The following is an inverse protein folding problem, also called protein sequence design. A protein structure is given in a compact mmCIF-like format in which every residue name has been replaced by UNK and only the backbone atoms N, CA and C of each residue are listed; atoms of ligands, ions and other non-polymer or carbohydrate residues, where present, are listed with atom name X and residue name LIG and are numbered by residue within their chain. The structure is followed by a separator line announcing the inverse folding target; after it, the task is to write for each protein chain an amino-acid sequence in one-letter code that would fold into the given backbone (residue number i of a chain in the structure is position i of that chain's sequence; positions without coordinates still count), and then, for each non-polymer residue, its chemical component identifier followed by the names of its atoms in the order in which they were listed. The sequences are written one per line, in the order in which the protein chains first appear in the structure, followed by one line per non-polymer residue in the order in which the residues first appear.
data_IF_048314253064
#
_entry.id   IF_048314253064
#
_cell.length_a   1.000
_cell.length_b   1.000
_cell.length_c   1.000
_cell.angle_alpha   90.00
_cell.angle_beta   90.00
_cell.angle_gamma   90.00
#
_symmetry.space_group_name_H-M   'P 1'
#
loop_
_entity.id
_entity.type
_entity.pdbx_description
1 polymer ?
#
# COMPACT_ATOMS: atom_id res chain seq x y z
N UNK A 1 20.68 -4.12 -25.31
CA UNK A 1 19.53 -3.01 -25.58
C UNK A 1 19.76 -2.00 -25.29
N UNK A 2 19.18 -1.06 -26.04
CA UNK A 2 19.23 0.41 -25.94
C UNK A 2 17.98 1.01 -26.55
N UNK A 3 17.54 2.19 -25.43
CA UNK A 3 16.48 3.21 -25.77
C UNK A 3 16.72 4.56 -24.99
N UNK A 4 15.74 5.13 -25.25
CA UNK A 4 15.58 6.48 -24.47
C UNK A 4 14.35 7.39 -24.23
N UNK A 5 14.01 7.44 -22.97
CA UNK A 5 13.69 7.90 -22.15
C UNK A 5 13.47 9.41 -21.74
N UNK A 6 12.28 10.22 -21.74
CA UNK A 6 12.54 11.40 -21.15
C UNK A 6 12.73 11.03 -19.12
N UNK A 7 13.48 11.74 -18.97
CA UNK A 7 13.94 11.31 -17.29
C UNK A 7 12.54 11.93 -16.40
N UNK A 8 11.56 12.52 -16.62
CA UNK A 8 10.59 12.61 -15.50
C UNK A 8 9.61 11.48 -15.39
N UNK A 9 9.58 10.48 -16.46
CA UNK A 9 8.44 9.44 -16.91
C UNK A 9 9.38 8.36 -15.91
N UNK A 10 10.90 8.27 -16.32
CA UNK A 10 11.61 7.20 -15.54
C UNK A 10 11.98 7.66 -14.34
N UNK A 11 12.22 8.39 -13.75
CA UNK A 11 12.07 9.15 -12.18
C UNK A 11 11.08 8.53 -11.25
N UNK A 12 9.45 8.78 -12.50
CA UNK A 12 8.36 8.22 -11.43
C UNK A 12 8.28 6.80 -11.73
N UNK A 13 8.28 6.27 -12.97
CA UNK A 13 7.90 4.93 -12.93
C UNK A 13 9.52 3.95 -11.40
N UNK A 14 10.62 4.32 -11.56
CA UNK A 14 11.59 3.90 -10.88
C UNK A 14 10.82 4.24 -9.24
N UNK A 15 10.63 4.76 -9.31
CA UNK A 15 9.80 5.70 -7.42
C UNK A 15 8.74 4.72 -6.96
N UNK A 16 7.82 4.19 -8.04
CA UNK A 16 6.83 3.19 -8.14
C UNK A 16 7.83 1.66 -7.95
N UNK A 17 8.42 1.43 -9.20
CA UNK A 17 8.75 0.31 -9.33
C UNK A 17 9.72 -0.09 -8.08
N UNK A 18 10.30 0.50 -7.69
CA UNK A 18 11.30 0.67 -6.20
C UNK A 18 10.96 0.06 -4.96
N UNK A 19 9.81 0.50 -4.61
CA UNK A 19 8.50 0.14 -3.57
C UNK A 19 8.95 -1.35 -3.11
N UNK A 20 8.74 -2.17 -4.38
CA UNK A 20 8.72 -3.98 -3.88
C UNK A 20 10.19 -4.28 -3.92
N UNK A 21 11.13 -3.72 -4.01
CA UNK A 21 12.32 -4.45 -4.29
C UNK A 21 12.77 -4.73 -3.09
N UNK A 22 13.48 -5.80 -2.94
CA UNK A 22 14.18 -6.27 -1.50
C UNK A 22 15.32 -5.40 -1.15
N UNK A 23 14.92 -5.27 -0.13
CA UNK A 23 16.01 -4.68 1.21
C UNK A 23 17.23 -5.62 1.68
N UNK A 24 17.07 -6.78 1.42
CA UNK A 24 18.01 -7.94 1.90
C UNK A 24 17.29 -9.06 1.03
N UNK A 25 17.77 -9.81 0.03
CA UNK A 25 17.56 -11.49 -0.69
C UNK A 25 18.78 -12.34 -0.52
N UNK A 26 18.38 -13.43 -0.68
CA UNK A 26 19.51 -14.68 -0.56
C UNK A 26 19.44 -14.74 -1.94
N UNK A 27 18.35 -13.99 -3.00
CA UNK A 27 18.44 -13.70 -4.86
C UNK A 27 18.76 -12.10 -4.47
N UNK A 28 20.19 -12.07 -4.95
CA UNK A 28 20.62 -10.69 -5.33
C UNK A 28 20.02 -9.77 -6.03
N UNK A 29 19.39 -10.41 -7.86
CA UNK A 29 18.61 -9.85 -8.43
C UNK A 29 17.30 -8.94 -8.03
N UNK A 30 16.91 -9.59 -7.10
CA UNK A 30 15.88 -9.26 -6.30
C UNK A 30 16.04 -7.69 -5.44
N UNK A 31 17.48 -7.22 -5.20
CA UNK A 31 17.69 -6.20 -4.58
C UNK A 31 17.92 -4.76 -5.70
N UNK A 32 17.61 -5.25 -7.08
CA UNK A 32 17.34 -4.75 -8.25
C UNK A 32 16.16 -4.56 -9.15
N UNK A 33 16.10 -3.44 -9.73
CA UNK A 33 14.89 -3.23 -10.71
C UNK A 33 15.07 -3.76 -12.05
N UNK A 34 14.39 -5.11 -12.36
CA UNK A 34 14.57 -5.50 -13.70
C UNK A 34 13.80 -3.83 -14.62
N UNK A 35 14.75 -4.48 -15.93
CA UNK A 35 14.16 -3.72 -16.92
C UNK A 35 14.16 -4.55 -18.26
N UNK A 36 12.79 -4.65 -18.62
CA UNK A 36 12.62 -5.06 -19.70
C UNK A 36 11.93 -3.93 -21.25
N UNK A 37 12.81 -4.17 -22.07
CA UNK A 37 12.47 -2.92 -23.47
C UNK A 37 12.27 -4.17 -24.19
N UNK A 38 11.26 -3.98 -24.70
CA UNK A 38 10.47 -5.07 -25.86
C UNK A 38 9.46 -4.16 -26.36
N UNK A 39 8.42 -4.13 -26.64
CA UNK A 39 7.25 -3.06 -27.33
C UNK A 39 7.16 -1.93 -26.44
N UNK A 40 7.29 -2.19 -25.03
CA UNK A 40 7.03 -1.04 -24.39
C UNK A 40 8.39 -0.74 -23.07
N UNK A 41 9.04 -0.14 -22.70
CA UNK A 41 9.57 -0.20 -21.36
C UNK A 41 8.98 -0.81 -20.51
N UNK A 42 9.34 -1.39 -19.60
CA UNK A 42 8.61 -2.28 -18.32
C UNK A 42 10.03 -2.09 -17.06
N UNK A 43 9.59 -1.89 -15.92
CA UNK A 43 10.19 -1.57 -15.03
C UNK A 43 9.59 -2.44 -14.30
N UNK A 44 10.06 -3.24 -13.34
CA UNK A 44 9.62 -4.55 -12.34
C UNK A 44 10.60 -4.36 -11.21
N UNK A 45 9.82 -4.51 -9.83
CA UNK A 45 10.10 -4.00 -8.43
C UNK A 45 9.86 -5.50 -7.79
N UNK A 46 10.54 -7.03 -7.25
CA UNK A 46 9.64 -7.90 -6.22
C UNK A 46 10.31 -8.13 -5.13
N UNK A 47 9.82 -9.06 -4.37
CA UNK A 47 10.56 -9.28 -3.33
C UNK A 47 9.81 -10.65 -3.05
N UNK A 48 9.16 -11.14 -3.98
CA UNK A 48 8.94 -12.77 -4.03
C UNK A 48 7.12 -12.88 -3.39
N UNK A 49 6.74 -11.66 -2.53
CA UNK A 49 5.40 -11.27 -1.59
C UNK A 49 4.38 -10.76 -2.45
N UNK A 50 5.23 -9.31 -2.83
CA UNK A 50 5.12 -8.55 -3.84
C UNK A 50 5.68 -7.65 -4.86
N UNK A 51 4.98 -7.65 -6.21
CA UNK A 51 5.76 -7.32 -7.18
C UNK A 51 5.10 -6.02 -7.72
N UNK A 52 5.20 -4.79 -8.52
CA UNK A 52 4.97 -3.74 -9.47
C UNK A 52 5.89 -3.97 -10.67
N UNK A 53 4.61 -3.58 -11.79
CA UNK A 53 5.68 -3.94 -12.76
C UNK A 53 5.20 -2.21 -13.28
N UNK A 54 5.91 -1.55 -14.02
CA UNK A 54 5.37 -0.01 -14.45
C UNK A 54 5.94 -0.03 -16.17
N UNK A 55 4.98 0.46 -16.75
CA UNK A 55 4.71 0.65 -17.91
C UNK A 55 5.35 2.07 -18.17
N UNK A 56 6.18 2.13 -19.55
CA UNK A 56 6.69 3.94 -19.48
C UNK A 56 6.90 3.82 -21.03
N UNK A 57 6.54 5.18 -20.73
CA UNK A 57 6.53 5.34 -22.52
C UNK A 57 8.21 5.55 -22.90
N UNK A 58 8.89 4.60 -23.72
CA UNK A 58 10.07 4.95 -24.39
C UNK A 58 10.37 4.62 -26.15
N UNK A 59 11.14 5.30 -26.65
CA UNK A 59 12.08 5.23 -27.86
C UNK A 59 12.52 4.14 -27.43
N UNK A 60 12.50 2.46 -27.61
CA UNK A 60 13.41 1.69 -27.85
C UNK A 60 13.93 1.12 -29.33
N UNK A 61 15.51 1.34 -29.53
CA UNK A 61 16.11 0.95 -30.42
C UNK A 61 16.47 -0.54 -30.67
N UNK A 62 16.77 -1.16 -29.16
CA UNK A 62 17.45 -2.55 -29.14
C UNK A 62 16.88 -3.07 -28.19
N UNK A 63 15.82 -4.05 -28.46
CA UNK A 63 15.31 -4.61 -27.20
C UNK A 63 16.19 -6.15 -26.43
N UNK A 64 15.75 -6.05 -25.32
CA UNK A 64 16.68 -6.59 -23.95
C UNK A 64 16.77 -6.35 -22.87
N UNK A 65 16.79 -7.08 -21.71
CA UNK A 65 16.54 -6.84 -20.30
C UNK A 65 17.92 -6.71 -19.59
N UNK A 66 17.99 -6.18 -18.02
CA UNK A 66 18.81 -6.63 -17.27
C UNK A 66 18.11 -5.86 -16.19
N UNK A 67 18.68 -6.15 -15.05
CA UNK A 67 18.66 -5.91 -13.37
C UNK A 67 19.94 -4.90 -12.94
N UNK A 68 18.73 -3.91 -12.64
CA UNK A 68 20.13 -2.62 -12.42
C UNK A 68 20.21 -2.29 -10.79
N UNK A 69 20.90 -1.69 -9.97
CA UNK A 69 20.86 -2.05 -8.31
C UNK A 69 19.78 -0.51 -8.57
N UNK A 70 18.85 -1.00 -7.68
CA UNK A 70 17.58 -0.27 -7.70
C UNK A 70 18.17 1.60 -6.70
N UNK A 71 18.75 1.21 -5.97
CA UNK A 71 18.74 2.91 -4.92
C UNK A 71 20.02 3.32 -6.10
N UNK A 72 20.82 2.59 -6.66
CA UNK A 72 21.88 3.45 -7.28
C UNK A 72 21.43 3.97 -8.59
N UNK A 73 20.64 3.72 -9.07
CA UNK A 73 20.08 3.52 -10.79
C UNK A 73 19.11 4.56 -10.49
N UNK A 74 18.05 4.53 -9.12
CA UNK A 74 17.27 5.78 -9.20
C UNK A 74 18.30 7.11 -8.86
N UNK A 75 19.01 7.10 -7.77
CA UNK A 75 19.93 8.21 -7.27
C UNK A 75 20.89 8.49 -8.39
N UNK A 76 20.80 7.90 -9.36
CA UNK A 76 21.38 8.26 -10.79
C UNK A 76 20.88 9.44 -11.78
N UNK A 77 19.44 8.68 -11.72
CA UNK A 77 18.62 9.22 -12.74
C UNK A 77 17.76 9.95 -12.40
N UNK A 78 17.60 10.16 -11.04
CA UNK A 78 17.33 11.72 -9.89
C UNK A 78 17.90 12.62 -10.32
N UNK A 79 19.41 12.57 -10.52
CA UNK A 79 20.16 13.69 -10.37
C UNK A 79 20.75 14.01 -11.85
N UNK A 80 20.44 13.55 -12.88
CA UNK A 80 20.10 13.73 -14.38
C UNK A 80 19.82 14.63 -14.75
N UNK A 81 20.12 15.84 -15.39
CA UNK A 81 19.67 16.80 -15.82
C UNK A 81 18.14 16.73 -16.86
N UNK A 82 17.58 17.81 -16.81
CA UNK A 82 16.13 17.41 -17.37
C UNK A 82 16.02 17.50 -18.55
N UNK A 83 16.94 16.46 -19.86
CA UNK A 83 16.88 16.01 -20.85
C UNK A 83 15.94 14.40 -20.99
N UNK A 84 16.23 13.75 -22.22
CA UNK A 84 16.14 12.45 -22.48
C UNK A 84 17.10 11.63 -21.94
N UNK A 85 17.02 10.76 -21.60
CA UNK A 85 18.08 10.11 -21.11
C UNK A 85 17.95 8.56 -22.03
N UNK A 86 19.31 8.65 -22.39
CA UNK A 86 19.93 7.36 -23.38
C UNK A 86 20.45 6.61 -22.38
N UNK A 87 19.96 5.38 -22.77
CA UNK A 87 20.34 3.91 -21.53
C UNK A 87 20.81 3.03 -22.52
N UNK A 88 21.98 2.54 -22.60
CA UNK A 88 22.51 1.23 -23.47
C UNK A 88 23.42 0.50 -22.93
N UNK A 89 22.34 -1.19 -22.61
CA UNK A 89 23.11 -2.31 -21.94
C UNK A 89 24.22 -3.25 -23.38
N UNK A 90 25.16 -3.72 -23.21
CA UNK A 90 26.23 -4.30 -23.76
C UNK A 90 25.87 -5.81 -23.32
N UNK A 91 26.82 -6.42 -23.99
CA UNK A 91 26.78 -8.03 -23.88
C UNK A 91 27.36 -8.70 -23.02
N UNK A 92 28.32 -7.44 -22.10
CA UNK A 92 29.13 -7.80 -20.65
C UNK A 92 28.03 -7.20 -19.55
N UNK A 93 26.99 -6.52 -20.07
CA UNK A 93 26.05 -6.41 -18.74
C UNK A 93 26.59 -4.69 -18.20
N UNK A 94 27.42 -4.47 -19.09
CA UNK A 94 27.88 -2.68 -18.76
C UNK A 94 26.98 -1.81 -19.01
N UNK A 95 26.69 -1.02 -18.57
CA UNK A 95 25.62 0.32 -18.68
C UNK A 95 25.58 1.21 -18.72
N UNK A 96 26.04 2.18 -19.52
CA UNK A 96 25.81 3.88 -20.31
C UNK A 96 24.97 4.40 -20.23
N UNK A 97 24.27 5.34 -19.09
CA UNK A 97 23.70 5.96 -19.05
C UNK A 97 24.40 7.48 -19.84
N UNK A 98 23.24 8.31 -20.46
CA UNK A 98 23.89 9.40 -21.01
C UNK A 98 22.19 10.40 -20.97
N UNK A 99 22.91 11.60 -20.53
CA UNK A 99 21.93 13.05 -20.54
C UNK A 99 22.38 14.08 -20.58
N UNK A 100 21.90 14.68 -21.97
CA UNK A 100 23.37 16.19 -22.08
C UNK A 100 24.61 15.58 -21.84
N UNK A 101 25.57 16.64 -20.95
CA UNK A 101 26.66 16.29 -20.49
C UNK A 101 27.26 14.98 -19.44
N UNK A 102 25.98 14.97 -19.04
CA UNK A 102 26.45 13.83 -18.24
C UNK A 102 26.94 12.34 -18.54
N UNK A 103 27.54 11.30 -17.86
CA UNK A 103 28.03 10.20 -18.36
C UNK A 103 28.20 9.42 -17.50
N UNK A 104 27.52 8.48 -17.06
CA UNK A 104 27.45 7.19 -16.07
C UNK A 104 27.50 5.77 -16.72
N UNK A 105 29.01 4.97 -16.42
CA UNK A 105 28.93 3.65 -16.58
C UNK A 105 28.80 2.63 -15.42
N UNK A 106 27.61 2.25 -15.30
CA UNK A 106 27.83 0.77 -13.93
C UNK A 106 27.68 -0.67 -14.54
N UNK A 107 27.42 -1.42 -13.75
CA UNK A 107 27.24 -2.73 -14.16
C UNK A 107 25.89 -3.36 -13.94
N UNK A 108 25.38 -3.90 -14.72
CA UNK A 108 23.87 -4.40 -13.97
C UNK A 108 24.29 -6.19 -14.14
N UNK A 109 23.11 -6.98 -13.15
CA UNK A 109 22.87 -7.85 -13.18
C UNK A 109 22.35 -8.44 -14.42
N UNK A 110 22.89 -10.07 -14.40
CA UNK A 110 21.44 -10.83 -15.22
C UNK A 110 20.06 -10.77 -14.96
N UNK A 111 19.39 -10.76 -16.21
CA UNK A 111 17.62 -10.86 -15.56
C UNK A 111 17.56 -12.66 -15.89
N UNK A 112 18.20 -13.22 -16.45
CA UNK A 112 17.57 -14.44 -16.36
C UNK A 112 17.54 -15.12 -15.07
N UNK A 113 17.98 -14.53 -14.22
CA UNK A 113 17.98 -15.25 -12.78
C UNK A 113 16.75 -14.42 -11.92
N UNK A 114 16.11 -13.66 -12.49
CA UNK A 114 14.89 -13.00 -12.24
C UNK A 114 13.88 -13.61 -11.89
N UNK A 115 13.43 -13.93 -10.90
CA UNK A 115 11.84 -14.47 -10.16
C UNK A 115 10.50 -13.96 -11.31
N UNK A 116 9.94 -14.44 -12.09
CA UNK A 116 8.94 -13.88 -12.82
C UNK A 116 7.71 -13.60 -11.87
N UNK A 117 7.03 -12.47 -12.32
CA UNK A 117 6.04 -12.06 -11.55
C UNK A 117 4.93 -13.55 -11.21
N UNK A 118 3.70 -13.41 -10.40
CA UNK A 118 2.81 -14.61 -10.79
C UNK A 118 1.72 -14.01 -11.67
N UNK A 119 1.33 -14.88 -12.70
CA UNK A 119 0.35 -14.50 -13.55
C UNK A 119 -1.00 -14.86 -13.01
N UNK A 120 -1.59 -13.53 -12.70
CA UNK A 120 -3.16 -13.39 -12.20
C UNK A 120 -4.14 -13.78 -13.34
N UNK A 121 -4.59 -15.07 -13.70
CA UNK A 121 -5.69 -15.46 -14.47
C UNK A 121 -6.72 -15.04 -13.78
N UNK A 122 -7.13 -14.28 -13.58
CA UNK A 122 -8.81 -14.04 -12.65
C UNK A 122 -9.91 -13.72 -14.10
N UNK A 123 -11.36 -14.43 -14.00
CA UNK A 123 -12.31 -14.39 -14.52
C UNK A 123 -13.05 -13.01 -14.06
N UNK A 124 -12.96 -12.32 -13.31
CA UNK A 124 -13.75 -10.95 -13.03
C UNK A 124 -13.32 -10.04 -12.17
N UNK A 125 -12.66 -8.56 -12.94
CA UNK A 125 -12.09 -7.75 -12.49
C UNK A 125 -13.37 -6.98 -11.69
N UNK A 126 -13.09 -6.31 -10.69
CA UNK A 126 -13.91 -5.27 -9.75
C UNK A 126 -12.63 -3.73 -9.79
N UNK A 127 -13.75 -3.16 -10.53
CA UNK A 127 -13.60 -1.41 -11.29
C UNK A 127 -13.73 -0.67 -10.17
N UNK A 128 -13.10 0.50 -9.40
CA UNK A 128 -13.72 1.22 -8.59
C UNK A 128 -12.95 2.78 -8.38
N UNK A 129 -13.49 3.69 -7.61
CA UNK A 129 -12.24 5.05 -8.53
C UNK A 129 -11.27 4.73 -7.30
N UNK A 130 -9.97 5.52 -7.47
CA UNK A 130 -8.93 5.28 -6.74
C UNK A 130 -9.20 6.18 -5.29
N UNK A 131 -10.31 7.04 -5.09
CA UNK A 131 -10.35 8.20 -4.26
C UNK A 131 -10.98 6.95 -3.43
N UNK A 132 -11.92 6.23 -3.62
CA UNK A 132 -12.49 5.33 -2.55
C UNK A 132 -11.83 3.87 -2.56
N UNK A 133 -11.19 3.37 -2.88
CA UNK A 133 -9.70 2.35 -2.35
C UNK A 133 -8.89 3.02 -1.85
N UNK A 134 -8.56 3.92 -1.80
CA UNK A 134 -7.45 4.75 -0.98
C UNK A 134 -8.17 5.55 0.49
N UNK A 135 -9.21 5.36 0.72
CA UNK A 135 -10.08 5.86 1.86
C UNK A 135 -10.56 4.69 2.71
N UNK A 136 -10.90 3.65 1.46
CA UNK A 136 -11.20 2.22 1.97
C UNK A 136 -9.40 1.59 3.43
N UNK A 137 -8.47 1.68 2.55
CA UNK A 137 -6.79 1.14 2.98
C UNK A 137 -7.03 2.11 3.85
N UNK A 138 -6.79 3.71 4.05
CA UNK A 138 -6.58 4.66 4.84
C UNK A 138 -7.39 4.46 6.41
N UNK A 139 -8.61 3.78 5.97
CA UNK A 139 -9.55 4.09 7.06
C UNK A 139 -10.19 2.46 7.62
N UNK A 140 -8.64 1.81 7.40
CA UNK A 140 -9.04 0.15 7.84
C UNK A 140 -7.04 -0.25 8.55
N UNK A 141 -6.54 -0.16 7.37
CA UNK A 141 -5.00 -1.02 8.05
C UNK A 141 -4.55 -0.22 9.14
N UNK A 142 -5.30 0.90 9.41
CA UNK A 142 -4.04 0.92 11.03
C UNK A 142 -4.69 -0.02 12.34
N UNK A 143 -5.89 -0.87 11.82
CA UNK A 143 -6.56 -1.99 12.77
C UNK A 143 -6.19 -3.36 12.45
N UNK A 144 -4.94 -3.38 11.80
CA UNK A 144 -4.18 -4.98 11.34
C UNK A 144 -3.05 -5.34 12.60
N UNK A 145 -3.29 -6.40 12.68
CA UNK A 145 -2.30 -7.22 13.81
C UNK A 145 -0.78 -6.95 13.56
N UNK A 146 -0.28 -6.60 14.17
CA UNK A 146 1.31 -6.91 13.97
C UNK A 146 1.70 -8.26 14.32
N UNK A 147 1.19 -9.21 15.08
CA UNK A 147 1.58 -10.58 15.67
C UNK A 147 1.16 -12.10 14.29
N UNK A 148 2.75 -11.86 14.09
CA UNK A 148 2.89 -12.80 12.75
C UNK A 148 2.21 -14.26 13.44
N UNK A 149 2.33 -14.51 14.71
CA UNK A 149 1.22 -15.98 15.30
C UNK A 149 0.12 -15.83 14.38
N UNK A 150 -0.85 -15.08 14.35
CA UNK A 150 -2.17 -15.08 13.80
C UNK A 150 -1.80 -14.03 12.29
N UNK A 151 -1.11 -14.49 11.43
CA UNK A 151 -0.90 -14.07 10.19
C UNK A 151 -2.42 -13.92 8.91
N UNK A 152 -3.49 -14.05 8.97
CA UNK A 152 -4.45 -13.47 8.51
C UNK A 152 -5.02 -12.30 9.11
N UNK A 153 -4.66 -11.80 10.57
CA UNK A 153 -4.57 -10.73 10.92
C UNK A 153 -4.07 -9.79 10.75
N UNK A 154 -2.83 -9.85 9.99
CA UNK A 154 -1.54 -8.97 9.79
C UNK A 154 -2.47 -8.66 7.91
N UNK A 155 -3.54 -9.17 7.41
CA UNK A 155 -4.32 -8.33 6.31
C UNK A 155 -5.34 -7.45 6.56
N UNK A 156 -5.85 -6.64 5.68
CA UNK A 156 -6.85 -6.62 5.67
C UNK A 156 -8.09 -7.30 4.67
N UNK A 157 -9.29 -8.01 5.34
CA UNK A 157 -10.18 -9.19 4.54
C UNK A 157 -10.84 -7.76 3.54
N UNK A 158 -10.89 -8.36 2.24
CA UNK A 158 -12.21 -7.71 1.27
C UNK A 158 -12.98 -8.39 1.21
N UNK A 159 -14.39 -8.15 1.23
CA UNK A 159 -15.38 -8.82 0.90
C UNK A 159 -15.95 -8.12 -0.78
N UNK A 160 -16.46 -8.73 -1.24
CA UNK A 160 -17.00 -8.17 -2.83
C UNK A 160 -18.66 -8.67 -3.07
N UNK A 161 -19.54 -7.91 -2.74
CA UNK A 161 -20.73 -8.65 -3.03
C UNK A 161 -21.62 -7.78 -4.44
N UNK A 162 -22.44 -8.32 -5.03
CA UNK A 162 -23.09 -7.66 -5.84
C UNK A 162 -23.42 -6.09 -6.24
N UNK A 163 -23.65 -5.18 -4.89
CA UNK A 163 -23.63 -4.10 -4.33
C UNK A 163 -22.45 -3.34 -3.51
N UNK A 164 -21.95 -3.92 -3.14
CA UNK A 164 -20.62 -3.49 -2.17
C UNK A 164 -19.07 -4.23 -2.37
N UNK A 165 -18.01 -2.92 -1.79
CA UNK A 165 -16.99 -3.83 -1.72
C UNK A 165 -16.44 -3.13 -0.39
N UNK A 166 -16.12 -4.64 0.94
CA UNK A 166 -16.23 -4.20 2.06
C UNK A 166 -14.66 -4.81 2.49
N UNK A 167 -13.85 -3.35 3.27
CA UNK A 167 -12.81 -3.52 4.01
C UNK A 167 -12.98 -3.18 5.24
N UNK A 168 -12.05 -4.73 5.77
CA UNK A 168 -12.01 -5.20 7.44
C UNK A 168 -10.71 -5.21 7.55
N UNK A 169 -10.16 -4.82 8.80
CA UNK A 169 -9.15 -5.16 9.30
C UNK A 169 -9.23 -5.30 10.93
N UNK A 170 -9.14 -6.15 11.66
CA UNK A 170 -8.60 -6.22 13.34
C UNK A 170 -7.36 -6.92 14.19
N UNK A 171 -7.63 -6.32 15.15
CA UNK A 171 -6.58 -7.09 16.12
C UNK A 171 -7.13 -7.02 16.98
N UNK A 172 -6.23 -7.40 18.30
CA UNK A 172 -6.68 -8.05 19.81
C UNK A 172 -7.58 -6.85 20.29
N UNK A 173 -7.58 -5.70 19.62
CA UNK A 173 -8.26 -4.42 20.83
C UNK A 173 -9.18 -3.62 19.75
N UNK A 174 -9.30 -3.45 18.24
CA UNK A 174 -9.82 -3.01 17.61
C UNK A 174 -10.17 -3.63 16.33
N UNK A 175 -11.24 -2.88 15.94
CA UNK A 175 -11.61 -3.69 14.24
C UNK A 175 -12.11 -2.00 13.93
N UNK A 176 -11.75 -2.26 12.39
CA UNK A 176 -12.12 -0.54 11.89
C UNK A 176 -12.67 -1.56 10.66
N UNK A 177 -13.79 -0.76 9.74
CA UNK A 177 -14.47 -1.05 8.31
C UNK A 177 -14.90 -0.37 7.52
N UNK A 178 -14.70 0.01 6.87
CA UNK A 178 -15.00 0.67 5.74
C UNK A 178 -16.18 -0.04 4.09
N UNK A 179 -16.64 0.72 3.75
CA UNK A 179 -17.89 -0.17 2.70
C UNK A 179 -18.23 1.10 1.71
N UNK A 180 -17.76 0.35 0.43
CA UNK A 180 -17.78 1.34 -0.74
C UNK A 180 -18.85 0.54 -1.69
N UNK A 181 -20.33 1.39 -1.42
CA UNK A 181 -21.17 0.94 -2.35
C UNK A 181 -21.11 0.78 -3.94
N UNK A 182 -21.82 0.16 -4.78
CA UNK A 182 -21.59 0.13 -5.96
C UNK A 182 -22.81 -0.73 -6.87
N UNK A 183 -22.87 -0.93 -7.91
CA UNK A 183 -23.31 -1.57 -8.33
C UNK A 183 -22.83 -2.36 -9.78
N UNK A 184 -23.07 -4.08 -9.39
CA UNK A 184 -22.16 -4.94 -10.32
C UNK A 184 -20.69 -5.10 -9.93
N UNK A 185 -20.48 -5.10 -8.78
CA UNK A 185 -19.32 -5.44 -8.50
C UNK A 185 -18.93 -6.55 -8.45
N UNK A 186 -19.82 -7.16 -8.04
CA UNK A 186 -19.11 -8.92 -8.57
C UNK A 186 -20.64 -9.57 -9.01
N UNK A 187 -20.51 -10.64 -9.46
CA UNK A 187 -22.00 -11.70 -9.97
C UNK A 187 -21.91 -12.95 -9.05
N UNK A 188 -21.14 -13.07 -7.99
CA UNK A 188 -20.95 -13.89 -6.85
C UNK A 188 -19.91 -13.13 -5.58
N UNK A 189 -20.19 -13.86 -4.50
CA UNK A 189 -19.74 -13.15 -3.17
C UNK A 189 -17.78 -13.70 -3.44
N UNK A 190 -16.94 -12.52 -3.41
CA UNK A 190 -15.33 -12.28 -2.62
C UNK A 190 -15.48 -12.59 -1.74
N UNK A 191 -14.11 -13.03 -0.99
CA UNK A 191 -13.90 -13.01 0.02
C UNK A 191 -11.97 -13.79 -0.06
N UNK A 192 -11.52 -12.84 0.72
CA UNK A 192 -9.90 -12.89 0.26
C UNK A 192 -9.22 -12.07 1.24
N UNK A 193 -8.35 -12.05 2.14
CA UNK A 193 -7.51 -11.10 2.50
C UNK A 193 -6.06 -10.49 2.11
N UNK A 194 -6.24 -9.59 2.12
CA UNK A 194 -4.61 -8.70 1.39
C UNK A 194 -3.91 -8.56 2.45
N UNK A 195 -2.29 -8.98 2.62
CA UNK A 195 -1.22 -8.35 3.01
C UNK A 195 -0.89 -6.87 3.63
N UNK A 196 -1.18 -6.10 4.26
CA UNK A 196 -1.21 -4.87 4.84
C UNK A 196 0.35 -4.13 4.14
N UNK A 197 1.15 -5.05 4.04
CA UNK A 197 2.41 -4.47 3.57
C UNK A 197 2.02 -4.07 1.95
N UNK A 198 0.97 -5.00 1.10
CA UNK A 198 0.88 -5.07 -0.47
C UNK A 198 0.00 -3.75 -0.10
N UNK A 199 -1.18 -3.58 0.76
CA UNK A 199 -1.51 -2.13 0.63
C UNK A 199 -1.68 -1.37 0.96
N UNK A 200 0.00 -1.30 1.74
CA UNK A 200 0.63 0.21 1.98
C UNK A 200 1.21 0.60 0.86
N UNK A 201 1.36 -0.47 0.10
CA UNK A 201 2.22 0.12 -1.19
C UNK A 201 0.98 0.76 -2.55
N UNK A 202 -0.02 0.07 -2.64
CA UNK A 202 -1.21 0.43 -3.05
C UNK A 202 -1.66 1.59 -2.95
N UNK A 203 -2.30 1.93 -1.40
CA UNK A 203 -2.41 3.35 -0.69
C UNK A 203 -1.33 4.54 -1.54
N UNK A 204 -0.07 4.21 -1.53
CA UNK A 204 0.70 5.41 -1.40
C UNK A 204 0.68 5.66 -3.32
N UNK A 205 0.71 4.32 -4.21
CA UNK A 205 0.10 4.78 -5.57
C UNK A 205 -0.90 5.52 -5.78
N UNK A 206 -2.31 4.84 -5.33
CA UNK A 206 -3.52 5.72 -5.81
C UNK A 206 -3.40 7.14 -5.36
N UNK A 207 -4.32 7.40 -6.34
CA UNK A 207 -4.40 9.16 -5.93
C UNK A 207 -5.70 9.56 -5.53
N UNK A 208 -5.96 10.78 -5.00
CA UNK A 208 -7.35 11.27 -4.62
C UNK A 208 -8.37 11.72 -5.87
N UNK A 209 -8.66 10.65 -6.65
CA UNK A 209 -9.35 11.03 -8.33
C UNK A 209 -10.30 9.98 -8.18
N UNK A 210 -11.29 10.19 -9.54
CA UNK A 210 -12.22 9.34 -9.17
C UNK A 210 -11.77 8.09 -11.12
N UNK A 211 -10.10 8.40 -11.45
CA UNK A 211 -9.69 7.47 -12.30
C UNK A 211 -9.59 6.17 -11.79
N UNK A 212 -10.17 5.46 -12.43
CA UNK A 212 -10.15 3.98 -12.23
C UNK A 212 -9.08 3.09 -11.82
N UNK A 213 -9.46 2.40 -10.62
CA UNK A 213 -8.51 1.26 -10.22
C UNK A 213 -9.17 -0.17 -10.23
N UNK A 214 -8.39 -1.08 -10.88
CA UNK A 214 -9.14 -2.36 -11.10
C UNK A 214 -8.46 -3.42 -10.31
N UNK A 215 -9.15 -4.16 -9.87
CA UNK A 215 -8.46 -5.62 -9.10
C UNK A 215 -8.97 -6.76 -9.57
N UNK A 216 -8.34 -7.80 -9.85
CA UNK A 216 -8.40 -9.21 -10.27
C UNK A 216 -8.09 -10.25 -9.20
N UNK A 217 -8.79 -11.25 -8.66
CA UNK A 217 -8.56 -11.79 -7.85
C UNK A 217 -8.15 -13.58 -8.71
N UNK A 218 -7.35 -14.42 -8.43
CA UNK A 218 -6.78 -14.87 -9.28
C UNK A 218 -6.62 -16.13 -7.82
N UNK A 219 -6.43 -17.71 -8.18
CA UNK A 219 -6.14 -18.41 -6.95
C UNK A 219 -5.25 -18.31 -5.57
N UNK A 220 -3.86 -17.54 -6.00
CA UNK A 220 -3.01 -17.00 -4.71
C UNK A 220 -2.77 -15.83 -4.76
N UNK A 221 -3.02 -14.83 -5.83
CA UNK A 221 -2.42 -13.79 -5.78
C UNK A 221 -3.48 -12.59 -6.23
N UNK A 222 -3.42 -11.61 -6.39
CA UNK A 222 -4.25 -10.76 -6.40
C UNK A 222 -3.35 -9.37 -7.36
N UNK A 223 -4.38 -9.18 -8.51
CA UNK A 223 -3.74 -8.08 -9.23
C UNK A 223 -4.25 -6.67 -9.25
N UNK A 224 -3.72 -5.51 -9.16
CA UNK A 224 -4.26 -4.60 -8.84
C UNK A 224 -3.87 -3.65 -10.23
N UNK A 225 -4.51 -3.03 -11.30
CA UNK A 225 -4.08 -2.39 -11.70
C UNK A 225 -4.58 -0.49 -12.08
N UNK A 226 -3.69 0.34 -11.62
CA UNK A 226 -3.09 1.32 -11.29
C UNK A 226 -2.53 2.02 -12.40
N UNK A 227 -3.62 3.25 -13.79
CA UNK A 227 -2.64 3.90 -14.25
C UNK A 227 -1.68 2.67 -15.27
N UNK A 228 -0.70 2.92 -15.44
CA UNK A 228 0.53 2.31 -16.11
C UNK A 228 1.07 1.29 -14.88
N UNK A 229 0.50 1.20 -13.73
CA UNK A 229 1.49 0.41 -12.93
C UNK A 229 0.26 -0.95 -12.68
N UNK A 230 0.71 -1.83 -12.76
CA UNK A 230 0.27 -3.10 -11.99
C UNK A 230 0.86 -3.89 -10.71
N UNK A 231 0.27 -4.28 -9.69
CA UNK A 231 0.74 -4.78 -9.03
C UNK A 231 -0.30 -5.97 -8.65
N UNK A 232 1.21 -6.46 -8.04
CA UNK A 232 0.70 -8.61 -7.75
C UNK A 232 1.11 -8.69 -6.13
N UNK A 233 -0.16 -8.76 -5.63
CA UNK A 233 0.14 -9.51 -3.85
C UNK A 233 -0.03 -10.72 -3.78
N UNK A 234 0.39 -11.34 -2.95
CA UNK A 234 -0.03 -12.74 -2.74
C UNK A 234 -1.01 -12.62 -1.64
N UNK A 235 -2.31 -13.16 -1.88
CA UNK A 235 -2.83 -13.16 -0.46
C UNK A 235 -2.69 -14.39 0.66
N UNK A 236 -3.25 -13.27 2.04
CA UNK A 236 -3.29 -14.44 2.44
C UNK A 236 -4.49 -15.39 2.84
N UNK A 237 -3.67 -17.00 3.63
CA UNK A 237 -4.42 -17.90 3.32
C UNK A 237 -4.87 -18.22 4.99
N UNK A 238 -6.13 -18.83 5.20
CA UNK A 238 -7.00 -19.05 6.19
C UNK A 238 -8.22 -18.44 6.21
N UNK A 239 -8.80 -18.61 7.31
CA UNK A 239 -10.33 -18.09 7.77
C UNK A 239 -10.32 -17.03 8.26
N UNK A 240 -10.42 -15.79 8.09
CA UNK A 240 -10.92 -14.72 8.82
C UNK A 240 -11.95 -14.41 9.71
N UNK A 241 -12.04 -13.80 11.00
CA UNK A 241 -12.88 -13.82 11.82
C UNK A 241 -14.20 -13.25 11.35
N UNK A 242 -14.91 -13.87 11.81
CA UNK A 242 -16.44 -13.33 11.72
C UNK A 242 -17.13 -11.93 12.18
N UNK A 243 -16.59 -10.68 11.53
CA UNK A 243 -16.41 -9.63 12.31
C UNK A 243 -17.76 -9.43 12.34
N UNK A 244 -18.93 -9.19 11.72
CA UNK A 244 -20.24 -8.97 11.82
C UNK A 244 -20.88 -9.71 13.53
N UNK A 245 -20.49 -10.78 14.11
CA UNK A 245 -20.63 -11.08 15.63
C UNK A 245 -20.01 -10.36 16.15
N UNK A 246 -18.43 -9.71 16.46
CA UNK A 246 -17.61 -8.78 16.86
C UNK A 246 -18.51 -7.32 17.06
N UNK A 247 -18.89 -7.04 16.08
CA UNK A 247 -19.38 -5.58 15.84
C UNK A 247 -20.73 -5.30 16.90
N UNK A 248 -21.28 -4.66 17.84
CA UNK A 248 -21.71 -4.55 18.77
C UNK A 248 -23.22 -3.59 18.01
N UNK A 249 -24.41 -4.29 18.01
CA UNK A 249 -25.79 -4.25 17.26
C UNK A 249 -26.66 -3.03 18.37
N UNK A 250 -26.34 -2.97 19.66
CA UNK A 250 -26.98 -2.65 20.24
C UNK A 250 -26.48 -1.51 21.22
N UNK A 251 -26.80 -0.50 20.97
CA UNK A 251 -25.84 0.60 21.60
C UNK A 251 -26.45 1.44 22.56
N UNK A 252 -26.50 1.16 23.59
CA UNK A 252 -27.41 1.85 24.49
C UNK A 252 -27.06 3.81 24.78
N UNK A 253 -25.87 4.14 24.69
CA UNK A 253 -25.45 5.23 24.54
C UNK A 253 -24.74 5.60 22.96
N UNK A 254 -25.37 6.76 22.02
CA UNK A 254 -24.85 7.40 21.72
C UNK A 254 -24.76 8.83 21.30
N UNK A 255 -23.17 9.22 21.30
CA UNK A 255 -22.85 10.15 21.58
C UNK A 255 -22.25 10.97 20.08
N UNK A 256 -22.23 12.26 19.81
CA UNK A 256 -21.57 13.13 19.06
C UNK A 256 -20.96 13.78 19.24
N UNK A 257 -19.87 13.97 18.64
CA UNK A 257 -18.54 15.51 18.79
C UNK A 257 -18.06 15.16 17.58
N UNK A 258 -17.21 17.18 17.56
CA UNK A 258 -16.57 17.47 16.90
C UNK A 258 -14.95 16.66 16.67
N UNK A 259 -14.66 16.43 15.77
CA UNK A 259 -13.58 15.40 15.75
C UNK A 259 -12.61 15.88 16.06
N UNK A 260 -12.05 17.26 15.49
CA UNK A 260 -10.91 18.24 15.99
C UNK A 260 -11.28 18.22 17.35
N UNK A 261 -11.66 18.72 18.50
CA UNK A 261 -11.62 18.71 19.66
C UNK A 261 -11.45 17.54 20.54
N UNK A 262 -12.21 16.45 20.10
CA UNK A 262 -12.04 14.88 20.73
C UNK A 262 -10.58 15.00 20.19
N UNK A 263 -10.49 14.73 19.07
CA UNK A 263 -8.82 14.20 18.68
C UNK A 263 -7.62 15.13 19.44
N UNK A 264 -7.85 16.38 19.30
CA UNK A 264 -6.48 17.19 20.32
C UNK A 264 -7.03 17.05 21.63
N UNK A 265 -8.40 16.65 22.20
CA UNK A 265 -8.21 16.52 23.84
C UNK A 265 -7.69 15.09 24.17
N UNK A 266 -7.59 13.96 23.15
CA UNK A 266 -6.96 12.81 23.20
C UNK A 266 -5.21 12.74 22.91
N UNK A 267 -5.13 13.79 21.69
CA UNK A 267 -3.32 14.35 21.94
C UNK A 267 -2.90 14.44 22.87
N UNK A 268 -3.61 15.72 23.47
CA UNK A 268 -2.98 16.58 24.91
C UNK A 268 -2.76 16.07 25.95
N UNK A 269 -3.90 15.04 26.51
CA UNK A 269 -3.91 13.81 27.30
C UNK A 269 -2.78 12.54 27.41
N UNK A 270 -2.35 12.36 25.84
CA UNK A 270 -1.35 11.44 25.56
C UNK A 270 0.25 11.70 25.55
N UNK A 271 0.20 12.60 26.00
CA UNK A 271 1.56 13.54 25.85
C UNK A 271 2.47 12.57 27.33
N UNK A 272 2.11 12.28 28.32
CA UNK A 272 2.22 11.84 29.27
C UNK A 272 2.91 9.81 29.03
N UNK A 273 1.83 9.46 27.93
CA UNK A 273 2.00 7.98 27.47
C UNK A 273 3.58 7.77 26.37
N UNK A 274 3.99 7.13 26.87
CA UNK A 274 5.09 6.77 25.89
C UNK A 274 5.14 4.97 25.45
N UNK A 275 6.01 4.48 24.95
CA UNK A 275 5.88 2.87 24.55
C UNK A 275 6.88 1.95 25.88
N UNK A 276 7.60 3.04 26.53
CA UNK A 276 8.13 2.44 27.66
C UNK A 276 7.17 2.64 28.79
N UNK A 277 5.85 3.61 29.30
CA UNK A 277 5.06 3.91 30.17
C UNK A 277 3.64 3.70 29.38
N UNK A 278 3.28 2.62 29.10
CA UNK A 278 1.91 2.47 28.48
C UNK A 278 1.01 2.61 30.20
N UNK A 279 0.10 3.75 29.34
CA UNK A 279 -1.18 3.95 30.70
C UNK A 279 -2.35 4.05 29.66
N UNK A 280 -3.71 3.59 30.14
CA UNK A 280 -4.99 3.99 29.34
C UNK A 280 -5.17 5.13 29.66
N UNK A 281 -6.22 5.87 28.23
CA UNK A 281 -6.69 7.21 28.87
C UNK A 281 -8.04 6.84 29.23
N UNK A 282 -8.30 6.65 30.40
CA UNK A 282 -10.05 6.36 30.79
C UNK A 282 -10.57 7.66 30.17
N UNK A 283 -11.66 7.66 29.46
CA UNK A 283 -12.85 8.30 28.78
C UNK A 283 -14.11 8.09 29.90
N UNK A 284 -14.84 9.18 30.05
CA UNK A 284 -16.21 9.68 30.78
C UNK A 284 -16.61 10.06 29.48
N UNK A 285 -18.16 9.81 29.94
CA UNK A 285 -19.13 10.35 28.78
C UNK A 285 -20.47 10.69 29.97
N UNK A 286 -19.89 12.18 29.55
CA UNK A 286 -21.44 12.60 30.67
C UNK A 286 -22.73 13.23 29.18
N UNK A 287 -23.13 14.05 30.11
CA UNK A 287 -24.67 14.71 29.22
C UNK A 287 -24.29 15.94 28.10
N UNK A 288 -22.83 16.49 28.01
CA UNK A 288 -22.87 17.71 27.37
C UNK A 288 -20.66 17.48 27.28
N UNK A 289 -20.81 16.89 28.19
CA UNK A 289 -18.60 16.74 27.72
C UNK A 289 -18.49 15.23 28.11
N UNK A 290 -17.17 15.28 27.13
CA UNK A 290 -16.28 14.04 27.76
C UNK A 290 -15.21 14.35 28.40
N UNK A 291 -14.93 13.65 29.29
CA UNK A 291 -13.51 14.05 30.26
C UNK A 291 -12.61 12.48 29.89
N UNK A 292 -11.04 13.18 29.61
CA UNK A 292 -10.34 12.21 28.91
C UNK A 292 -9.39 11.91 30.86
N UNK A 293 -8.41 10.90 30.92
CA UNK A 293 -7.66 11.52 32.52
C UNK A 293 -6.94 10.01 32.12
N UNK A 294 -5.67 10.46 32.25
CA UNK A 294 -4.76 9.46 31.92
C UNK A 294 -3.81 9.79 33.63
N UNK A 295 -2.99 8.60 33.63
CA UNK A 295 -1.92 8.70 34.95
C UNK A 295 -0.96 8.17 35.45
N UNK A 296 0.26 8.05 35.30
CA UNK A 296 1.17 7.22 35.37
C UNK A 296 2.52 7.71 36.14
N UNK A 297 3.56 7.24 36.41
CA UNK A 297 4.68 7.28 37.07
C UNK A 297 5.62 8.89 36.56
N UNK A 298 5.34 9.50 35.83
CA UNK A 298 5.62 10.46 35.46
C UNK A 298 4.60 11.88 35.95
N UNK A 299 3.40 11.25 35.89
CA UNK A 299 2.56 12.27 36.16
C UNK A 299 1.27 11.82 35.77
N UNK A 300 0.26 13.04 35.71
CA UNK A 300 -1.10 12.93 35.33
C UNK A 300 -1.64 14.05 34.27
N UNK A 301 -2.51 13.69 33.46
CA UNK A 301 -3.15 15.23 32.54
C UNK A 301 -4.43 14.63 32.90
N UNK A 302 -5.07 15.45 31.95
CA UNK A 302 -7.20 15.46 32.46
C UNK A 302 -6.94 16.79 30.96
N UNK A 303 -8.29 16.55 30.42
CA UNK A 303 -9.20 17.25 29.21
C UNK A 303 -10.68 16.53 28.97
N UNK A 304 -10.75 17.92 28.86
CA UNK A 304 -12.27 17.79 28.48
C UNK A 304 -12.75 17.92 27.18
N UNK A 305 -13.76 18.04 26.38
CA UNK A 305 -14.12 18.38 25.16
C UNK A 305 -16.10 18.16 25.48
N UNK A 306 -16.60 18.62 25.00
CA UNK A 306 -18.01 19.31 24.37
C UNK A 306 -18.12 18.16 23.43
N UNK A 307 -19.23 17.59 24.20
CA UNK A 307 -20.11 16.58 23.13
C UNK A 307 -21.70 16.84 22.95
N UNK A 308 -22.49 16.01 22.07
CA UNK A 308 -23.86 16.27 22.40
C UNK A 308 -24.53 14.79 22.24
N UNK A 309 -25.45 14.56 22.66
CA UNK A 309 -26.34 13.18 23.02
C UNK A 309 -26.80 12.92 24.36
N UNK A 310 -27.52 11.64 24.19
CA UNK A 310 -27.93 11.29 25.41
C UNK A 310 -26.73 10.34 26.31
N UNK A 311 -26.18 10.76 27.27
CA UNK A 311 -25.12 9.94 28.11
C UNK A 311 -26.19 8.84 29.01
N UNK A 312 -26.35 7.73 28.77
CA UNK A 312 -26.12 6.55 29.86
C UNK A 312 -25.96 6.80 30.72
N UNK A 313 -26.14 6.54 32.14
CA UNK A 313 -25.36 6.57 33.72
C UNK A 313 -25.03 5.13 33.66
#
# INVERSE_FOLDING_TARGET
MKFTCEKALLVSALSVASRTVAQKSTIPCLEGVLLRAGVALQLTGYNLETGITVHVGAQIQEAGSCVMPARLFFDIVRKLPDEMVSITVDHKQQVSIRAGAAFFQITAMDSEDYPELPDVNGKSGVTMPQSALKAMISGTIFSVSENQARPIQTGCLMEVTEDSVTMVAVDSFRLARRTWHTQNAANHTLKFVVPAAGLKEIERILEDSDEPVTFTLGDKHILFSIGDALLVSRVLEGEFIDWRRVVPTNCGTVLTANVAELTSSIERVSLIISEKVKSPVRCVFGDNMADFRTANTIGSAHDTCSIAGNGGE
#
